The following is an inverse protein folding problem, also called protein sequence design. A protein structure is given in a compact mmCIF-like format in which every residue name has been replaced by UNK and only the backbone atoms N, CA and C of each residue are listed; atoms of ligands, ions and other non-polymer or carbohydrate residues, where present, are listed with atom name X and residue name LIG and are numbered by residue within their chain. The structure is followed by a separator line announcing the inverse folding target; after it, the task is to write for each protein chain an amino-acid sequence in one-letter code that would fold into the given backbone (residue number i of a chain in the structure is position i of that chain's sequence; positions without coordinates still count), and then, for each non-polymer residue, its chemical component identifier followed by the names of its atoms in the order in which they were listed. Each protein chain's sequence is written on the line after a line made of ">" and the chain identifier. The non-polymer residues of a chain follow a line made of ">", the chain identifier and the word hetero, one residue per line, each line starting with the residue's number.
data_IF_867206198981
#
_entry.id   IF_867206198981
#
_cell.length_a   1.000
_cell.length_b   1.000
_cell.length_c   1.000
_cell.angle_alpha   90.00
_cell.angle_beta   90.00
_cell.angle_gamma   90.00
#
_symmetry.space_group_name_H-M   'P 1'
#
loop_
_entity.id
_entity.type
_entity.pdbx_description
1 polymer ?
#
# COMPACT_ATOMS: atom_id res chain seq x y z
N UNK A 1 28.04 -15.13 6.21
CA UNK A 1 28.26 -14.93 4.49
C UNK A 1 27.76 -13.22 4.33
N UNK A 2 28.77 -12.03 4.20
CA UNK A 2 28.32 -10.81 3.87
C UNK A 2 28.57 -11.28 1.92
N UNK A 3 26.74 -10.82 2.02
CA UNK A 3 26.91 -10.52 0.34
C UNK A 3 27.65 -9.60 -0.44
N UNK A 4 28.76 -9.60 -0.97
CA UNK A 4 29.19 -8.42 -1.66
C UNK A 4 28.46 -7.58 -2.19
N UNK A 5 28.32 -6.25 -1.95
CA UNK A 5 27.18 -5.47 -2.48
C UNK A 5 27.90 -4.71 -3.91
N UNK A 6 27.07 -5.03 -4.85
CA UNK A 6 27.86 -4.25 -6.26
C UNK A 6 27.82 -2.94 -6.09
N UNK A 7 28.06 -2.20 -7.26
CA UNK A 7 28.69 -0.59 -7.41
C UNK A 7 27.01 -0.43 -8.07
N UNK A 8 26.35 -1.38 -8.97
CA UNK A 8 25.81 -0.95 -10.08
C UNK A 8 24.21 -2.31 -9.40
N UNK A 9 23.46 -1.86 -10.35
CA UNK A 9 21.64 -2.53 -9.91
C UNK A 9 20.94 -2.32 -10.88
N UNK A 10 20.46 -3.33 -11.32
CA UNK A 10 19.25 -3.36 -11.98
C UNK A 10 18.01 -1.86 -11.83
N UNK A 11 17.33 -1.13 -12.16
CA UNK A 11 16.00 -0.75 -11.80
C UNK A 11 15.12 -0.23 -13.05
N UNK A 12 13.74 -0.05 -12.55
CA UNK A 12 12.80 0.25 -13.59
C UNK A 12 12.23 1.58 -13.74
N UNK A 13 13.17 2.16 -14.76
CA UNK A 13 13.09 3.84 -14.41
C UNK A 13 11.84 4.32 -15.32
N UNK A 14 11.66 5.06 -14.97
CA UNK A 14 10.57 6.13 -15.91
C UNK A 14 11.38 7.47 -16.14
N UNK A 15 11.81 8.53 -17.29
CA UNK A 15 12.19 9.32 -17.85
C UNK A 15 11.28 10.49 -17.51
N UNK A 16 10.61 10.22 -17.96
CA UNK A 16 9.22 11.53 -17.96
C UNK A 16 8.02 10.60 -18.16
N UNK A 17 6.96 11.56 -17.57
CA UNK A 17 5.53 11.17 -17.27
C UNK A 17 5.03 10.70 -18.42
N UNK A 18 4.40 9.67 -18.56
CA UNK A 18 3.87 9.01 -19.73
C UNK A 18 4.74 8.35 -20.57
N UNK A 19 5.95 8.21 -20.02
CA UNK A 19 6.83 7.27 -20.55
C UNK A 19 7.23 6.54 -20.56
N UNK A 20 7.83 5.55 -20.94
CA UNK A 20 7.73 3.97 -21.12
C UNK A 20 8.27 3.52 -19.91
N UNK A 21 8.49 2.65 -19.03
CA UNK A 21 9.23 1.81 -18.51
C UNK A 21 10.59 1.62 -18.66
N UNK A 22 11.68 1.99 -18.68
CA UNK A 22 13.12 0.83 -18.84
C UNK A 22 13.90 0.36 -18.08
N UNK A 23 14.20 -0.84 -18.54
CA UNK A 23 15.45 -1.45 -17.54
C UNK A 23 16.29 -1.05 -18.25
N UNK A 24 17.68 -0.64 -16.57
CA UNK A 24 18.86 0.11 -16.88
C UNK A 24 19.68 -0.87 -15.72
N UNK A 25 20.40 -1.16 -16.18
CA UNK A 25 21.67 -2.51 -15.52
C UNK A 25 22.30 -2.15 -14.48
N UNK A 26 22.84 -0.30 -15.34
CA UNK A 26 23.98 -0.03 -14.57
C UNK A 26 23.95 1.14 -13.48
N UNK A 27 22.51 1.27 -12.89
CA UNK A 27 22.54 2.63 -12.20
C UNK A 27 23.21 2.38 -10.81
N UNK A 28 23.53 3.56 -10.06
CA UNK A 28 24.24 3.27 -8.98
C UNK A 28 23.48 3.01 -7.82
N UNK A 29 24.14 1.60 -7.04
CA UNK A 29 24.12 1.02 -5.72
C UNK A 29 24.24 2.43 -4.90
N UNK A 30 22.77 2.99 -3.93
CA UNK A 30 22.87 4.24 -2.95
C UNK A 30 23.32 3.22 -1.79
N UNK A 31 24.38 4.24 -1.41
CA UNK A 31 25.60 4.38 -0.52
C UNK A 31 24.32 5.02 0.88
N UNK A 32 24.32 3.97 1.52
CA UNK A 32 22.90 4.61 3.14
C UNK A 32 23.62 5.49 3.87
N UNK A 33 22.82 6.63 3.79
CA UNK A 33 23.63 7.60 4.83
C UNK A 33 23.61 7.34 6.65
N UNK A 34 23.93 8.26 7.13
CA UNK A 34 24.22 8.15 8.92
C UNK A 34 22.89 7.64 9.02
N UNK A 35 21.80 8.11 8.87
CA UNK A 35 20.40 7.70 9.83
C UNK A 35 19.58 6.66 8.56
N UNK A 36 20.55 5.88 7.27
CA UNK A 36 20.27 5.11 6.33
C UNK A 36 20.36 3.51 6.53
N UNK A 37 19.73 2.58 6.30
CA UNK A 37 20.11 1.24 6.03
C UNK A 37 19.93 1.07 4.23
N UNK A 38 20.75 0.13 3.64
CA UNK A 38 20.49 -0.12 2.31
C UNK A 38 20.25 -1.54 2.59
N UNK A 39 18.99 -1.84 2.17
CA UNK A 39 18.12 -3.08 1.78
C UNK A 39 18.50 -3.31 0.23
N UNK A 40 18.71 -4.85 0.28
CA UNK A 40 18.09 -5.80 -1.01
C UNK A 40 16.66 -5.85 -1.39
N UNK A 41 16.25 -5.66 -2.20
CA UNK A 41 14.79 -5.64 -2.77
C UNK A 41 14.71 -7.13 -3.05
N UNK A 42 13.58 -8.25 -2.02
CA UNK A 42 13.28 -9.06 -2.36
C UNK A 42 11.80 -9.78 -3.78
N UNK A 43 11.10 -8.28 -3.37
CA UNK A 43 9.74 -8.32 -3.57
C UNK A 43 9.24 -7.42 -3.93
N UNK A 44 8.49 -7.18 -4.78
CA UNK A 44 7.72 -5.41 -4.87
C UNK A 44 6.32 -5.75 -5.49
N UNK A 45 4.72 -5.19 -4.84
CA UNK A 45 4.32 -5.38 -5.69
C UNK A 45 4.04 -4.02 -6.74
N UNK A 46 2.89 -4.15 -7.44
CA UNK A 46 2.82 -3.32 -8.70
C UNK A 46 1.27 -3.19 -8.68
N UNK A 47 0.93 -1.51 -7.98
CA UNK A 47 -0.19 -1.06 -7.63
C UNK A 47 -0.83 -0.18 -8.62
N UNK A 48 -2.14 -0.09 -8.56
CA UNK A 48 -3.01 1.11 -9.90
C UNK A 48 -2.00 2.33 -9.47
N UNK A 49 -1.84 2.85 -7.79
CA UNK A 49 -0.98 4.08 -7.77
C UNK A 49 0.34 4.36 -8.51
N UNK A 50 1.42 3.06 -9.13
CA UNK A 50 2.47 2.96 -9.62
C UNK A 50 2.02 3.12 -10.88
N UNK A 51 1.28 3.30 -11.34
CA UNK A 51 0.32 3.11 -13.05
C UNK A 51 0.56 4.91 -13.16
N UNK A 52 -0.79 4.95 -11.95
CA UNK A 52 -0.98 6.58 -12.37
C UNK A 52 0.02 7.66 -12.01
N UNK A 53 1.01 7.23 -11.38
CA UNK A 53 2.53 7.85 -11.18
C UNK A 53 3.10 7.96 -11.98
N UNK A 54 3.24 6.97 -13.11
CA UNK A 54 3.86 6.92 -14.27
C UNK A 54 3.00 7.37 -15.68
N UNK A 55 2.13 7.64 -15.40
CA UNK A 55 1.20 8.13 -16.79
C UNK A 55 1.36 9.71 -16.05
N UNK A 56 1.26 10.26 -14.97
CA UNK A 56 0.90 11.61 -15.20
C UNK A 56 -0.27 11.79 -14.78
N UNK A 57 -1.42 10.86 -14.19
CA UNK A 57 -2.90 11.09 -14.09
C UNK A 57 -2.52 10.97 -12.11
N UNK A 58 -1.53 10.72 -11.40
CA UNK A 58 -2.15 10.89 -9.86
C UNK A 58 -2.63 11.78 -9.39
N UNK A 59 -3.56 11.70 -8.59
CA UNK A 59 -4.16 12.91 -8.33
C UNK A 59 -4.18 12.70 -6.04
N UNK A 60 -4.03 13.84 -5.73
CA UNK A 60 -4.20 13.91 -4.25
C UNK A 60 -5.58 13.69 -4.06
N UNK A 61 -5.98 13.24 -2.68
CA UNK A 61 -7.10 13.58 -1.54
C UNK A 61 -8.58 14.51 -2.09
N UNK A 62 -7.84 15.60 -3.02
CA UNK A 62 -8.35 16.57 -3.52
C UNK A 62 -9.03 17.09 -4.58
N UNK A 63 -8.49 15.42 -5.31
CA UNK A 63 -8.75 15.15 -6.49
C UNK A 63 -8.09 16.67 -7.50
N UNK A 64 -7.07 16.98 -6.91
CA UNK A 64 -5.85 17.70 -8.30
C UNK A 64 -4.56 16.71 -8.40
N UNK A 65 -3.99 16.73 -9.51
CA UNK A 65 -3.14 16.84 -9.96
C UNK A 65 -1.88 16.28 -9.32
N UNK A 66 -1.37 15.59 -8.80
CA UNK A 66 -0.03 15.55 -8.33
C UNK A 66 1.32 15.66 -9.46
N UNK A 67 1.51 17.09 -9.73
CA UNK A 67 2.71 17.39 -10.71
C UNK A 67 3.74 17.41 -10.13
N UNK A 68 4.30 17.34 -8.88
CA UNK A 68 5.64 17.24 -8.16
C UNK A 68 6.24 16.15 -8.24
N UNK A 69 6.32 15.53 -9.26
CA UNK A 69 6.84 13.81 -9.15
C UNK A 69 8.99 14.27 -9.88
N UNK A 70 9.35 13.59 -8.85
CA UNK A 70 11.09 13.24 -9.10
C UNK A 70 11.33 12.14 -10.15
N UNK A 71 11.46 13.04 -11.14
CA UNK A 71 12.34 12.48 -11.98
C UNK A 71 13.72 12.33 -12.34
N UNK A 72 14.62 11.59 -13.24
CA UNK A 72 13.85 9.97 -13.53
C UNK A 72 13.04 9.40 -12.42
N UNK A 73 12.22 8.83 -12.30
CA UNK A 73 11.43 8.33 -11.79
C UNK A 73 11.52 6.21 -11.51
N UNK A 74 11.90 5.92 -10.16
CA UNK A 74 12.03 4.76 -9.77
C UNK A 74 10.39 4.75 -8.74
N UNK A 75 9.67 3.61 -9.65
CA UNK A 75 8.12 3.51 -8.69
C UNK A 75 8.45 2.31 -7.77
N UNK A 76 7.84 2.14 -7.13
CA UNK A 76 7.04 0.83 -6.22
C UNK A 76 7.24 1.39 -4.72
N UNK A 77 6.03 0.80 -3.96
CA UNK A 77 5.77 1.41 -2.91
C UNK A 77 4.95 0.34 -1.80
N UNK A 78 5.54 -0.92 -2.54
CA UNK A 78 4.55 -2.12 -1.69
C UNK A 78 5.79 -3.14 -1.70
N UNK A 79 7.19 -2.56 -1.06
CA UNK A 79 8.17 -3.82 -1.45
C UNK A 79 8.45 -4.66 -0.17
N UNK A 80 9.53 -5.65 0.17
CA UNK A 80 10.00 -6.35 0.98
C UNK A 80 11.33 -6.60 0.79
N UNK A 81 12.39 -6.35 1.63
CA UNK A 81 13.96 -5.99 1.39
C UNK A 81 14.32 -6.58 2.47
N UNK A 82 16.16 -7.43 2.71
CA UNK A 82 16.64 -7.80 3.74
C UNK A 82 17.49 -6.60 3.73
N UNK A 83 18.18 -6.36 4.81
CA UNK A 83 19.39 -5.18 5.78
C UNK A 83 20.48 -5.70 4.99
N UNK A 84 21.39 -5.21 4.05
CA UNK A 84 22.52 -5.38 3.64
C UNK A 84 23.45 -4.87 4.05
N UNK A 85 23.46 -3.20 4.50
CA UNK A 85 24.33 -2.65 4.89
C UNK A 85 23.60 -1.47 5.87
N UNK A 86 24.58 -0.74 7.04
CA UNK A 86 23.82 -0.09 8.09
C UNK A 86 24.38 1.15 8.24
N UNK A 87 23.82 2.20 8.25
CA UNK A 87 24.24 3.34 7.91
C UNK A 87 25.21 3.62 9.77
N UNK A 88 26.08 4.79 9.41
CA UNK A 88 27.03 4.78 11.00
C UNK A 88 26.48 5.12 12.03
N UNK A 89 26.77 4.24 12.89
CA UNK A 89 25.97 4.23 14.36
C UNK A 89 24.41 3.45 14.59
N UNK A 90 24.29 3.05 13.24
CA UNK A 90 23.13 2.43 13.71
C UNK A 90 22.85 1.33 14.68
N UNK A 91 23.89 0.85 14.57
CA UNK A 91 23.69 -0.76 15.39
C UNK A 91 23.83 -0.45 16.99
N UNK A 92 24.19 1.17 17.19
CA UNK A 92 24.85 1.14 18.28
C UNK A 92 23.10 2.16 18.83
N UNK A 93 22.42 2.43 18.10
CA UNK A 93 21.66 3.17 18.34
C UNK A 93 20.39 2.60 18.15
N UNK A 94 20.15 1.70 17.61
CA UNK A 94 18.98 0.37 17.58
C UNK A 94 19.55 -0.41 17.40
N UNK A 95 20.00 -1.75 18.29
CA UNK A 95 19.77 -2.75 17.85
C UNK A 95 19.03 -3.73 17.47
N UNK A 96 17.98 -3.12 17.51
CA UNK A 96 16.49 -4.22 16.79
C UNK A 96 16.93 -3.56 15.00
N UNK A 97 17.74 -3.17 14.67
CA UNK A 97 17.98 -2.97 12.98
C UNK A 97 19.37 -3.42 12.99
N UNK A 98 19.40 -4.82 12.00
CA UNK A 98 20.88 -5.29 11.94
C UNK A 98 20.66 -5.92 10.51
N UNK A 99 22.31 -6.66 10.62
CA UNK A 99 22.20 -6.79 8.65
C UNK A 99 21.44 -8.32 8.44
N UNK A 100 20.22 -8.83 7.78
CA UNK A 100 19.80 -9.51 7.60
C UNK A 100 18.16 -9.58 7.85
N UNK A 101 17.78 -8.59 8.71
CA UNK A 101 16.54 -8.13 9.27
C UNK A 101 15.71 -7.62 8.04
N UNK A 102 14.56 -8.34 7.76
CA UNK A 102 13.01 -8.54 6.59
C UNK A 102 13.01 -7.47 7.43
N UNK A 103 12.37 -6.26 6.35
CA UNK A 103 12.08 -4.98 6.14
C UNK A 103 11.09 -4.80 5.35
N UNK A 104 9.99 -3.65 5.88
CA UNK A 104 8.89 -3.58 4.60
C UNK A 104 9.40 -1.96 3.96
N UNK A 105 8.88 -2.04 2.54
CA UNK A 105 9.36 -0.87 2.05
C UNK A 105 7.98 -0.31 1.38
N UNK A 106 7.36 0.38 2.32
CA UNK A 106 5.99 1.46 2.41
C UNK A 106 6.03 2.33 1.46
N UNK A 107 4.67 2.91 1.23
CA UNK A 107 4.37 4.05 0.95
C UNK A 107 5.26 5.41 1.56
N UNK A 108 5.09 5.94 2.47
CA UNK A 108 5.79 6.90 2.93
C UNK A 108 7.02 6.33 3.17
N UNK A 109 8.09 7.34 2.75
CA UNK A 109 9.53 7.12 2.68
C UNK A 109 10.44 7.40 4.36
N UNK A 110 9.56 8.92 4.18
CA UNK A 110 9.89 9.80 5.27
C UNK A 110 8.57 10.87 6.34
N UNK A 111 9.52 11.16 7.43
CA UNK A 111 8.07 11.27 8.26
C UNK A 111 9.10 12.36 9.16
N UNK A 112 8.64 13.61 9.99
CA UNK A 112 9.20 14.75 11.24
C UNK A 112 9.41 13.95 12.23
N UNK A 113 8.28 12.88 12.33
CA UNK A 113 8.87 11.99 14.27
C UNK A 113 8.58 13.13 15.07
N UNK A 114 7.83 14.21 14.97
CA UNK A 114 7.84 15.16 15.69
C UNK A 114 5.97 15.63 16.31
N UNK A 115 5.73 16.11 15.03
CA UNK A 115 4.63 16.22 15.10
C UNK A 115 3.51 15.39 15.56
N UNK A 116 2.43 15.68 15.82
CA UNK A 116 1.37 15.85 17.07
C UNK A 116 0.85 14.26 16.00
N UNK A 117 0.44 14.32 15.02
CA UNK A 117 0.20 13.21 14.15
C UNK A 117 1.04 11.72 14.31
N UNK A 118 2.42 12.10 14.20
CA UNK A 118 3.49 11.25 14.06
C UNK A 118 3.84 10.87 15.58
N UNK A 119 3.61 11.84 16.44
CA UNK A 119 3.57 11.54 18.11
C UNK A 119 2.29 10.48 18.51
N UNK A 120 1.02 10.99 17.69
CA UNK A 120 -0.27 10.29 18.00
C UNK A 120 -0.29 8.79 17.56
N UNK A 121 0.79 8.58 16.50
CA UNK A 121 0.78 7.43 15.79
C UNK A 121 -0.33 6.99 14.80
N UNK A 122 -0.19 8.56 14.17
CA UNK A 122 -1.28 8.79 13.24
C UNK A 122 -0.88 9.15 11.87
N UNK A 123 0.12 9.24 11.61
CA UNK A 123 0.85 9.28 10.63
C UNK A 123 0.17 8.61 9.67
N UNK A 124 -0.66 7.68 9.45
CA UNK A 124 -1.50 7.07 8.55
C UNK A 124 -2.92 7.04 8.80
N UNK A 125 -3.13 7.78 9.92
CA UNK A 125 -4.90 8.45 10.60
C UNK A 125 -5.33 7.09 11.36
N UNK A 126 -5.48 7.29 12.72
CA UNK A 126 -6.34 7.77 13.75
C UNK A 126 -6.77 8.78 13.71
N UNK A 127 -7.78 9.25 14.16
CA UNK A 127 -8.74 10.59 14.35
C UNK A 127 -9.55 10.29 15.17
N UNK A 128 -10.27 10.44 16.01
CA UNK A 128 -11.13 9.79 17.31
C UNK A 128 -12.43 11.11 16.87
N UNK A 129 -12.37 12.02 15.66
CA UNK A 129 -13.30 12.78 15.30
C UNK A 129 -14.01 12.76 14.17
N UNK A 130 -15.61 11.86 14.81
CA UNK A 130 -16.21 11.32 13.88
C UNK A 130 -16.94 11.97 12.30
N UNK A 131 -16.14 13.35 12.56
CA UNK A 131 -17.17 14.80 11.59
C UNK A 131 -16.80 14.56 10.34
N UNK A 132 -15.70 14.12 9.88
CA UNK A 132 -14.99 14.09 8.25
C UNK A 132 -13.99 13.05 7.85
N UNK A 133 -14.87 12.98 6.44
CA UNK A 133 -14.79 11.81 5.66
C UNK A 133 -13.16 11.43 5.55
N UNK A 134 -13.08 10.32 6.09
CA UNK A 134 -11.50 9.78 6.62
C UNK A 134 -11.18 9.28 5.15
N UNK A 135 -10.21 10.07 4.41
CA UNK A 135 -9.05 9.48 3.67
C UNK A 135 -8.14 9.64 4.05
N UNK A 136 -7.34 8.13 3.20
CA UNK A 136 -6.01 7.65 4.14
C UNK A 136 -4.87 8.99 3.45
N UNK A 137 -4.59 10.28 4.19
CA UNK A 137 -4.04 10.85 4.20
C UNK A 137 -2.89 10.61 4.84
N UNK A 138 -1.42 11.14 4.05
CA UNK A 138 -0.35 11.33 4.94
C UNK A 138 -0.36 12.32 6.11
N UNK A 139 -0.43 12.30 7.05
CA UNK A 139 -1.04 13.44 7.82
C UNK A 139 0.45 14.14 8.49
N UNK A 140 1.32 13.32 8.68
CA UNK A 140 2.67 14.32 9.39
C UNK A 140 2.36 15.33 7.92
N UNK A 141 2.37 16.84 8.70
CA UNK A 141 2.47 17.65 7.53
C UNK A 141 3.98 18.35 8.00
N UNK A 142 4.60 17.42 8.70
CA UNK A 142 6.29 18.25 9.03
C UNK A 142 6.01 19.01 9.93
N UNK A 143 7.75 19.15 10.37
CA UNK A 143 7.41 20.87 11.12
C UNK A 143 8.98 22.02 10.86
N UNK A 144 8.73 22.60 10.88
CA UNK A 144 9.61 23.63 10.23
C UNK A 144 9.82 23.71 9.02
N UNK A 145 10.94 24.03 8.39
CA UNK A 145 11.39 22.79 6.86
C UNK A 145 11.70 21.28 6.70
N UNK A 146 11.04 20.98 7.67
CA UNK A 146 11.48 19.25 7.18
C UNK A 146 9.62 19.05 6.46
N UNK A 147 9.68 18.55 5.49
CA UNK A 147 8.92 18.00 4.15
C UNK A 147 8.59 16.61 4.68
N UNK A 148 7.48 15.54 4.38
CA UNK A 148 7.48 14.90 4.43
C UNK A 148 7.73 13.77 3.18
N UNK A 149 8.42 12.92 3.09
CA UNK A 149 8.28 12.79 1.48
C UNK A 149 7.42 10.78 1.03
N UNK A 150 7.78 10.61 0.44
CA UNK A 150 7.21 8.97 -0.11
C UNK A 150 7.74 8.40 -1.45
N UNK A 151 7.65 6.83 -1.77
CA UNK A 151 8.57 6.59 -2.64
C UNK A 151 7.77 6.45 -4.16
N UNK A 152 6.92 7.24 -4.40
CA UNK A 152 6.08 7.58 -6.04
C UNK A 152 6.68 9.08 -5.85
N UNK A 153 6.55 10.12 -5.05
CA UNK A 153 6.71 11.57 -5.89
C UNK A 153 7.72 12.14 -5.22
N UNK A 154 8.37 11.58 -4.16
CA UNK A 154 9.09 12.43 -3.72
C UNK A 154 11.19 11.69 -4.14
N UNK A 155 11.05 10.01 -3.42
CA UNK A 155 12.39 9.08 -3.19
C UNK A 155 11.62 8.35 -4.47
N UNK A 156 12.80 7.50 -4.32
CA UNK A 156 12.85 6.49 -5.48
C UNK A 156 12.38 4.84 -4.30
N UNK A 157 11.45 4.17 -5.33
CA UNK A 157 11.19 3.00 -4.60
C UNK A 157 11.76 1.99 -4.93
N UNK A 158 10.87 0.68 -4.91
CA UNK A 158 10.80 -0.68 -4.84
C UNK A 158 10.97 -1.18 -6.34
N UNK A 159 10.65 -0.53 -6.74
CA UNK A 159 11.71 -1.38 -8.40
C UNK A 159 13.03 -0.91 -8.95
N UNK A 160 13.72 -1.47 -7.69
CA UNK A 160 15.20 -1.52 -7.88
C UNK A 160 15.46 -2.76 -7.09
N UNK A 161 17.26 -3.15 -6.95
CA UNK A 161 17.41 -4.10 -6.46
C UNK A 161 17.96 -3.61 -4.89
N UNK A 162 18.14 -2.84 -4.88
CA UNK A 162 19.05 -2.25 -3.60
C UNK A 162 18.33 -0.72 -3.12
N UNK A 163 17.48 -0.46 -2.15
CA UNK A 163 17.26 0.82 -2.42
C UNK A 163 17.43 1.10 -0.58
N UNK A 164 17.74 3.00 -0.34
CA UNK A 164 18.42 3.36 0.86
C UNK A 164 17.12 3.26 1.69
N UNK A 165 16.86 3.18 2.54
CA UNK A 165 15.75 3.51 3.83
C UNK A 165 15.97 3.93 4.64
N UNK A 166 15.08 5.01 5.48
CA UNK A 166 15.15 5.50 6.55
C UNK A 166 15.22 4.78 8.08
N UNK A 167 16.03 4.82 8.73
CA UNK A 167 16.47 3.90 9.51
C UNK A 167 15.16 4.24 10.55
N UNK A 168 15.09 5.39 10.92
CA UNK A 168 14.46 5.52 12.22
C UNK A 168 12.71 5.91 11.44
N UNK A 169 12.53 4.92 10.50
CA UNK A 169 10.95 5.29 10.27
C UNK A 169 11.29 3.87 9.53
N UNK A 170 11.99 2.89 9.08
CA UNK A 170 11.53 1.40 8.57
C UNK A 170 10.52 0.60 9.51
N UNK A 171 9.95 -0.09 8.55
CA UNK A 171 9.13 -1.17 9.36
C UNK A 171 9.70 -2.43 9.32
N UNK A 172 10.41 -3.00 10.67
CA UNK A 172 10.63 -4.34 10.46
C UNK A 172 9.84 -5.54 10.53
N UNK A 173 10.40 -6.52 9.90
CA UNK A 173 9.03 -7.53 9.92
C UNK A 173 9.25 -8.43 10.54
N UNK A 174 8.02 -9.12 10.74
CA UNK A 174 8.68 -10.61 11.23
C UNK A 174 9.60 -11.75 10.50
N UNK A 175 10.53 -12.67 11.09
CA UNK A 175 11.22 -12.68 10.18
C UNK A 175 11.05 -14.34 9.76
N UNK A 176 9.88 -14.74 9.93
CA UNK A 176 9.22 -16.08 9.41
C UNK A 176 7.63 -15.70 8.31
N UNK A 177 7.84 -14.39 7.96
CA UNK A 177 6.93 -14.33 7.24
C UNK A 177 7.19 -14.37 5.93
N UNK A 178 6.20 -14.73 4.78
CA UNK A 178 6.26 -15.11 3.51
C UNK A 178 6.45 -13.91 2.56
N UNK A 179 7.68 -13.08 2.29
CA UNK A 179 8.11 -12.20 1.48
C UNK A 179 7.20 -11.50 0.52
N UNK A 180 6.50 -12.50 -0.04
CA UNK A 180 5.69 -12.48 -1.34
C UNK A 180 4.30 -12.21 -0.67
N UNK A 181 3.79 -13.02 0.23
CA UNK A 181 2.51 -12.67 0.42
C UNK A 181 2.98 -11.09 1.25
N UNK A 182 3.48 -10.87 1.72
CA UNK A 182 3.82 -9.63 2.78
C UNK A 182 3.62 -8.09 2.36
N UNK A 183 4.46 -8.45 0.67
CA UNK A 183 4.93 -7.39 0.13
C UNK A 183 3.13 -6.50 -0.55
N UNK A 184 2.37 -7.31 -0.91
CA UNK A 184 1.06 -6.37 -1.33
C UNK A 184 0.19 -6.14 0.05
N UNK A 185 1.02 -6.27 0.96
CA UNK A 185 -0.19 -6.05 2.23
C UNK A 185 0.27 -4.39 2.79
N UNK A 186 1.57 -4.07 2.06
CA UNK A 186 2.13 -2.81 2.84
C UNK A 186 1.68 -1.14 1.63
N UNK A 187 0.75 -1.90 0.67
CA UNK A 187 -0.40 -0.59 0.89
C UNK A 187 -1.58 -1.45 0.61
N UNK A 188 -2.37 -2.23 -0.83
CA UNK A 188 -3.36 -2.67 -0.61
C UNK A 188 -4.28 -3.32 0.84
N UNK A 189 -3.27 -4.22 1.08
CA UNK A 189 -3.46 -4.75 2.69
C UNK A 189 -3.62 -3.33 3.79
N UNK A 190 -3.08 -2.70 3.99
CA UNK A 190 -3.34 -1.62 4.91
C UNK A 190 -4.35 -0.36 4.87
N UNK A 191 -4.34 -0.28 3.68
CA UNK A 191 -5.45 0.60 2.93
C UNK A 191 -6.86 -0.34 3.51
N UNK A 192 -6.69 -1.69 2.89
CA UNK A 192 -7.74 -2.37 3.23
C UNK A 192 -8.58 -2.78 4.79
N UNK A 193 -7.17 -2.55 5.19
CA UNK A 193 -7.67 -2.92 7.09
C UNK A 193 -8.18 -1.53 7.66
N UNK A 194 -7.29 -0.84 7.78
CA UNK A 194 -7.73 0.61 7.56
C UNK A 194 -9.40 1.09 7.64
N UNK A 195 -9.41 0.96 6.33
CA UNK A 195 -11.05 1.11 5.65
C UNK A 195 -11.85 0.41 6.15
N UNK A 196 -11.67 -0.82 6.49
CA UNK A 196 -12.68 -1.96 7.84
C UNK A 196 -12.56 -1.70 9.04
N UNK A 197 -11.62 -1.06 9.82
CA UNK A 197 -11.53 -0.46 10.95
C UNK A 197 -12.24 0.87 10.87
N UNK A 198 -12.53 1.76 9.93
CA UNK A 198 -13.03 3.02 9.82
C UNK A 198 -14.55 2.76 9.90
N UNK A 199 -14.95 1.50 8.98
CA UNK A 199 -16.62 0.75 9.30
C UNK A 199 -17.24 0.70 10.18
N UNK A 200 -16.53 0.72 11.59
CA UNK A 200 -16.36 0.40 13.12
C UNK A 200 -18.13 -0.35 13.48
N UNK A 201 -17.53 -1.52 12.15
CA UNK A 201 -18.36 -3.24 12.44
C UNK A 201 -18.46 -2.80 13.74
N UNK A 202 -19.78 -3.97 14.14
CA UNK A 202 -20.10 -4.41 14.90
C UNK A 202 -20.53 -6.54 14.84
N UNK A 203 -20.28 -7.22 15.32
CA UNK A 203 -20.58 -8.55 15.29
C UNK A 203 -21.72 -8.91 14.47
N UNK A 204 -22.07 -9.55 13.74
CA UNK A 204 -22.78 -10.12 12.27
C UNK A 204 -23.49 -8.66 11.54
N UNK A 205 -22.55 -7.41 11.30
CA UNK A 205 -23.76 -6.60 10.88
C UNK A 205 -23.31 -6.85 9.42
N UNK A 206 -23.87 -6.36 8.43
CA UNK A 206 -23.04 -6.76 6.82
C UNK A 206 -21.93 -5.53 6.40
N UNK A 207 -21.11 -6.02 5.73
CA UNK A 207 -19.85 -5.22 4.91
C UNK A 207 -20.41 -5.59 3.80
N UNK A 208 -20.63 -4.25 2.66
CA UNK A 208 -20.76 -4.71 1.37
C UNK A 208 -19.25 -4.20 1.04
N UNK A 209 -18.35 -4.82 0.29
CA UNK A 209 -16.98 -4.21 -0.53
C UNK A 209 -17.55 -4.39 -2.28
N UNK A 210 -17.43 -2.68 -2.94
CA UNK A 210 -17.30 -3.09 -4.19
C UNK A 210 -15.58 -2.71 -4.52
N UNK A 211 -15.60 -3.85 -6.23
CA UNK A 211 -13.98 -4.36 -6.20
C UNK A 211 -13.80 -4.92 -5.55
N UNK A 212 -14.95 -6.28 -4.97
CA UNK A 212 -14.26 -7.27 -4.25
C UNK A 212 -13.13 -8.08 -4.32
N UNK A 213 -13.11 -7.92 -5.92
CA UNK A 213 -12.51 -9.26 -6.50
C UNK A 213 -10.75 -8.82 -6.55
N UNK A 214 -10.60 -7.08 -6.91
CA UNK A 214 -9.54 -6.69 -6.92
C UNK A 214 -8.48 -6.61 -5.98
N UNK A 215 -7.49 -6.10 -6.25
CA UNK A 215 -6.08 -6.49 -4.91
C UNK A 215 -6.33 -5.66 -3.85
N UNK A 216 -7.20 -4.36 -3.54
CA UNK A 216 -7.24 -4.09 -2.80
C UNK A 216 -8.93 -4.82 -1.99
N UNK A 217 -9.87 -4.83 -2.97
CA UNK A 217 -11.29 -5.46 -2.33
C UNK A 217 -11.19 -6.81 -1.89
N UNK A 218 -10.18 -7.47 -2.11
CA UNK A 218 -9.86 -8.97 -1.78
C UNK A 218 -9.42 -8.87 -0.20
N UNK A 219 -8.64 -8.05 -0.25
CA UNK A 219 -8.26 -8.09 1.81
C UNK A 219 -9.33 -7.50 2.67
N UNK A 220 -9.96 -6.55 2.05
CA UNK A 220 -11.36 -6.13 2.89
C UNK A 220 -12.10 -7.12 3.03
N UNK A 221 -12.54 -7.75 2.23
CA UNK A 221 -13.41 -9.09 2.81
C UNK A 221 -12.61 -10.04 3.53
N UNK A 222 -11.43 -10.25 3.52
CA UNK A 222 -11.07 -11.44 4.09
C UNK A 222 -11.16 -10.51 6.17
N UNK A 223 -10.71 -9.12 5.88
CA UNK A 223 -10.52 -8.48 7.09
C UNK A 223 -12.49 -8.24 7.61
N UNK A 224 -13.24 -8.00 7.07
CA UNK A 224 -14.66 -7.95 7.31
C UNK A 224 -14.99 -8.99 7.94
N UNK A 225 -14.97 -10.53 7.20
CA UNK A 225 -14.87 -11.82 7.90
C UNK A 225 -14.12 -11.87 8.98
N UNK A 226 -12.98 -11.45 9.17
CA UNK A 226 -12.43 -11.68 9.96
C UNK A 226 -12.60 -11.14 11.47
N UNK A 227 -13.31 -9.60 11.13
CA UNK A 227 -14.05 -9.08 12.50
C UNK A 227 -15.59 -9.20 12.75
N UNK A 228 -15.84 -10.59 11.92
CA UNK A 228 -17.09 -11.14 12.29
C UNK A 228 -18.46 -10.42 11.21
N UNK A 229 -18.12 -9.58 10.64
CA UNK A 229 -18.97 -9.56 9.85
C UNK A 229 -19.92 -10.47 8.57
N UNK A 230 -21.00 -9.95 8.11
CA UNK A 230 -21.52 -10.45 7.26
C UNK A 230 -20.79 -10.08 5.76
N UNK A 231 -20.22 -10.43 4.92
CA UNK A 231 -19.14 -9.95 4.04
C UNK A 231 -20.18 -9.59 2.61
N UNK A 232 -20.54 -9.09 1.97
CA UNK A 232 -20.89 -9.05 0.74
C UNK A 232 -20.54 -8.43 -0.37
N UNK A 233 -19.36 -9.02 -0.88
CA UNK A 233 -18.61 -8.77 -2.40
C UNK A 233 -19.57 -8.25 -3.21
N UNK A 234 -19.39 -7.12 -4.01
CA UNK A 234 -19.93 -6.11 -5.04
C UNK A 234 -18.45 -6.07 -6.56
N UNK A 235 -18.68 -7.25 -7.48
CA UNK A 235 -17.79 -7.30 -8.80
C UNK A 235 -18.37 -7.70 -10.30
N UNK A 236 -17.68 -7.68 -10.62
CA UNK A 236 -17.74 -8.41 -11.76
C UNK A 236 -16.97 -9.61 -12.17
N UNK A 237 -17.64 -10.87 -12.90
CA UNK A 237 -17.20 -11.92 -13.54
C UNK A 237 -16.75 -13.19 -13.05
N UNK A 238 -17.07 -14.53 -13.05
CA UNK A 238 -16.80 -15.19 -12.65
C UNK A 238 -15.44 -15.67 -11.65
N UNK A 239 -14.05 -15.59 -12.18
CA UNK A 239 -13.19 -15.45 -11.43
C UNK A 239 -13.06 -14.48 -10.06
N UNK A 240 -13.53 -13.41 -10.31
CA UNK A 240 -13.69 -12.96 -8.90
C UNK A 240 -15.17 -13.44 -7.82
N UNK A 241 -15.92 -13.81 -8.78
CA UNK A 241 -16.86 -14.54 -7.66
C UNK A 241 -16.55 -15.51 -7.09
N UNK A 242 -15.59 -16.24 -7.88
CA UNK A 242 -14.96 -17.63 -6.97
C UNK A 242 -14.04 -17.19 -5.96
N UNK A 243 -13.47 -16.27 -6.41
CA UNK A 243 -11.95 -15.94 -5.43
C UNK A 243 -12.83 -15.18 -4.23
N UNK A 244 -13.74 -14.45 -3.87
CA UNK A 244 -14.65 -13.55 -2.95
C UNK A 244 -15.42 -15.05 -2.46
N UNK A 245 -16.18 -15.39 -2.65
CA UNK A 245 -16.67 -16.61 -2.59
C UNK A 245 -16.23 -17.86 -1.72
N UNK A 246 -14.51 -18.61 -1.97
CA UNK A 246 -13.88 -19.09 -1.25
C UNK A 246 -13.44 -18.25 -0.16
N UNK A 247 -13.79 -17.28 0.39
CA UNK A 247 -13.34 -16.41 1.58
C UNK A 247 -14.56 -16.84 2.35
N UNK A 248 -15.57 -17.27 2.04
CA UNK A 248 -16.70 -17.16 2.60
C UNK A 248 -18.05 -16.12 2.78
N UNK A 249 -17.30 -15.02 1.78
CA UNK A 249 -18.39 -14.20 1.51
C UNK A 249 -19.90 -14.50 0.35
N UNK A 250 -20.85 -13.22 0.59
CA UNK A 250 -21.96 -13.41 -0.68
C UNK A 250 -20.90 -12.66 -1.66
N UNK A 251 -21.68 -12.82 -2.94
CA UNK A 251 -21.27 -12.29 -4.14
C UNK A 251 -22.71 -11.60 -5.09
N UNK A 252 -22.20 -10.31 -5.28
CA UNK A 252 -23.08 -9.78 -6.45
C UNK A 252 -22.45 -9.25 -7.83
N UNK A 253 -22.62 -9.72 -8.89
CA UNK A 253 -22.28 -9.75 -10.26
C UNK A 253 -23.00 -8.75 -10.52
N UNK A 254 -22.42 -7.42 -10.70
CA UNK A 254 -23.18 -6.31 -11.08
C UNK A 254 -23.24 -6.48 -12.86
N UNK A 255 -23.07 -7.06 -13.20
CA UNK A 255 -23.05 -6.87 -14.89
C UNK A 255 -24.06 -8.19 -14.85
N UNK A 256 -24.73 -8.29 -13.42
CA UNK A 256 -26.14 -9.47 -14.09
C UNK A 256 -27.54 -8.83 -13.78
N UNK A 257 -27.42 -7.82 -13.01
CA UNK A 257 -28.56 -6.64 -12.75
C UNK A 257 -29.22 -6.37 -13.68
N UNK A 258 -30.26 -6.52 -13.34
CA UNK A 258 -31.38 -6.38 -14.38
C UNK A 258 -32.28 -4.60 -14.13
N UNK A 259 -32.76 -4.13 -14.67
CA UNK A 259 -33.81 -2.81 -14.23
C UNK A 259 -34.98 -3.42 -13.21
N UNK A 260 -34.99 -2.57 -12.12
CA UNK A 260 -35.99 -3.56 -11.65
C UNK A 260 -37.36 -2.87 -11.96
N UNK A 261 -38.45 -3.85 -11.93
CA UNK A 261 -39.82 -3.73 -12.62
C UNK A 261 -40.54 -2.55 -12.28
N UNK A 262 -40.25 -2.23 -10.44
CA UNK A 262 -41.24 -1.35 -9.96
C UNK A 262 -40.28 -0.13 -9.57
N UNK A 263 -41.59 0.89 -9.95
CA UNK A 263 -40.48 2.51 -9.70
C UNK A 263 -40.24 2.58 -10.92
N UNK A 264 -40.82 4.48 -11.59
CA UNK A 264 -39.92 4.28 -12.88
C UNK A 264 -38.58 5.73 -12.55
N UNK A 265 -37.75 5.17 -11.80
CA UNK A 265 -36.08 5.46 -11.62
C UNK A 265 -35.65 4.12 -12.42
N UNK A 266 -34.16 4.71 -12.73
CA UNK A 266 -33.41 3.86 -13.39
C UNK A 266 -32.71 2.70 -11.89
N UNK A 267 -33.76 2.35 -11.27
CA UNK A 267 -33.09 1.25 -10.28
C UNK A 267 -32.55 -0.10 -10.74
N UNK A 268 -31.34 -0.17 -10.32
CA UNK A 268 -31.33 -2.05 -10.87
C UNK A 268 -31.33 -2.61 -9.25
N UNK A 269 -31.93 -4.19 -9.96
CA UNK A 269 -32.23 -4.87 -9.22
C UNK A 269 -31.11 -6.63 -9.37
N UNK A 270 -30.66 -6.90 -8.38
CA UNK A 270 -29.12 -8.04 -8.43
C UNK A 270 -29.89 -8.67 -7.13
N UNK A 271 -29.39 -10.29 -7.70
CA UNK A 271 -29.78 -11.24 -7.15
C UNK A 271 -28.71 -12.02 -6.55
N UNK A 272 -28.63 -12.24 -5.30
CA UNK A 272 -27.72 -13.30 -5.03
C UNK A 272 -27.78 -14.69 -5.13
N UNK A 273 -26.32 -14.96 -5.48
CA UNK A 273 -26.03 -16.46 -6.32
C UNK A 273 -26.80 -17.47 -5.62
N UNK A 274 -27.64 -17.42 -4.00
CA UNK A 274 -28.04 -17.92 -3.26
C UNK A 274 -29.29 -17.39 -2.25
N UNK A 275 -30.27 -17.94 -1.74
CA UNK A 275 -30.99 -17.14 -1.37
C UNK A 275 -30.80 -17.45 -0.20
N UNK A 276 -30.24 -16.02 0.59
CA UNK A 276 -30.46 -15.53 1.82
C UNK A 276 -31.73 -15.63 2.63
N UNK A 277 -31.09 -17.23 3.19
CA UNK A 277 -31.65 -17.96 4.58
C UNK A 277 -30.50 -17.90 5.20
N UNK A 278 -29.94 -17.21 5.92
CA UNK A 278 -29.06 -17.32 7.53
C UNK A 278 -29.40 -15.92 8.01
#
# INVERSE_FOLDING_TARGET
>A
MTLAIPSTQTVALVRQLGGAVEFVDDYPVPVPGQDEVLAKVLYTGVCQSDLHTRAGTAAGADGQPITAIKLPHIGGHEGIGRIVKLGPGIAERDPSIYIGSLVGIRFSSRICRRCEYCLGGEEYGFHFSKTLVQLIRQYCQGIGSFKPTNHLHHEDGAFQEYIALDAGYITILPQDVDPVLAAPTLCAGLTAYKAVLNADLWLGQFLVVVGAGGGLGQYAVQYGLARGARVIGVDTGEHKRALVTSFGADFIDVSRCVPCPMNGHSDLCCSFGKNLTR
#
